data_IF_141992001448
#
_entry.id   IF_141992001448
#
_cell.length_a   1.000
_cell.length_b   1.000
_cell.length_c   1.000
_cell.angle_alpha   90.00
_cell.angle_beta   90.00
_cell.angle_gamma   90.00
#
_symmetry.space_group_name_H-M   'P 1'
#
loop_
_entity.id
_entity.type
_entity.pdbx_description
1 polymer ?
#
# COMPACT_ATOMS: atom_id res chain seq x y z
N UNK A 1 -4.91 -23.95 11.67
CA UNK A 1 -5.45 -22.85 11.18
C UNK A 1 -6.54 -22.87 10.63
N UNK A 2 -7.26 -21.92 11.85
CA UNK A 2 -8.73 -22.22 11.22
C UNK A 2 -9.21 -21.09 9.84
N UNK A 3 -10.65 -21.48 9.32
CA UNK A 3 -10.80 -20.83 8.13
C UNK A 3 -11.03 -19.50 8.24
N UNK A 4 -10.95 -18.45 9.25
CA UNK A 4 -11.15 -17.19 9.40
C UNK A 4 -9.15 -16.44 8.86
N UNK A 5 -8.39 -17.15 9.78
CA UNK A 5 -6.94 -16.90 9.22
C UNK A 5 -6.58 -17.36 7.98
N UNK A 6 -7.20 -18.48 7.53
CA UNK A 6 -6.33 -18.77 6.26
C UNK A 6 -7.46 -18.22 5.08
N UNK A 7 -9.05 -17.40 5.39
CA UNK A 7 -9.18 -16.59 4.54
C UNK A 7 -8.72 -14.92 4.50
N UNK A 8 -8.38 -14.35 5.60
CA UNK A 8 -7.64 -13.33 5.79
C UNK A 8 -6.55 -13.47 5.31
N UNK A 9 -5.31 -14.34 5.03
CA UNK A 9 -4.50 -14.59 4.11
C UNK A 9 -4.51 -14.79 2.75
N UNK A 10 -5.64 -15.09 2.56
CA UNK A 10 -5.86 -15.28 1.06
C UNK A 10 -6.33 -13.59 0.58
N UNK A 11 -7.17 -13.15 1.25
CA UNK A 11 -8.11 -11.91 0.95
C UNK A 11 -6.40 -10.51 1.31
N UNK A 12 -5.64 -10.74 2.29
CA UNK A 12 -4.50 -10.13 1.36
C UNK A 12 -3.15 -10.36 0.51
N UNK A 13 -3.51 -11.27 0.43
CA UNK A 13 -2.98 -11.96 -0.84
C UNK A 13 -3.47 -11.42 -2.57
N UNK A 14 -4.55 -11.59 -2.10
CA UNK A 14 -5.40 -11.24 -3.54
C UNK A 14 -5.93 -9.64 -3.63
N UNK A 15 -6.23 -8.94 -2.43
CA UNK A 15 -6.06 -7.12 -2.35
C UNK A 15 -4.78 -6.97 -2.81
N UNK A 16 -3.27 -6.95 -2.11
CA UNK A 16 -2.44 -6.22 -2.58
C UNK A 16 -1.65 -6.89 -4.35
N UNK A 17 -2.08 -7.77 -4.84
CA UNK A 17 -1.70 -8.87 -6.21
C UNK A 17 -2.30 -7.56 -7.23
N UNK A 18 -3.85 -7.65 -7.04
CA UNK A 18 -4.57 -6.98 -7.68
C UNK A 18 -4.46 -5.85 -7.79
N UNK A 19 -4.20 -4.86 -6.60
CA UNK A 19 -3.30 -3.56 -6.54
C UNK A 19 -2.20 -3.68 -7.30
N UNK A 20 -1.40 -4.28 -7.02
CA UNK A 20 -0.33 -4.32 -7.71
C UNK A 20 -0.12 -4.40 -9.60
N UNK A 21 -1.55 -5.10 -9.94
CA UNK A 21 -1.64 -5.30 -11.54
C UNK A 21 -2.49 -3.31 -11.74
N UNK A 22 -3.70 -3.27 -10.95
CA UNK A 22 -4.13 -1.90 -11.58
C UNK A 22 -3.33 -0.30 -10.99
N UNK A 23 -2.01 -0.48 -10.50
CA UNK A 23 -1.28 0.55 -10.56
C UNK A 23 -0.31 0.36 -11.16
N UNK A 24 -0.16 -0.35 -11.87
CA UNK A 24 0.69 -0.38 -13.30
C UNK A 24 -0.08 0.71 -14.27
N UNK A 25 -1.17 0.87 -14.36
CA UNK A 25 -2.05 1.24 -15.20
C UNK A 25 -2.67 2.52 -15.21
N UNK A 26 -2.85 2.44 -13.42
CA UNK A 26 -3.63 3.74 -12.75
C UNK A 26 -2.57 4.12 -11.68
N UNK A 27 -1.57 5.12 -11.79
CA UNK A 27 -0.91 5.20 -10.75
C UNK A 27 -1.94 5.90 -9.36
N UNK A 28 -3.24 6.01 -9.60
CA UNK A 28 -4.41 6.73 -8.61
C UNK A 28 -5.17 5.41 -7.97
N UNK A 29 -4.59 4.38 -8.62
CA UNK A 29 -5.26 3.09 -8.32
C UNK A 29 -5.03 2.92 -6.41
N UNK A 30 -6.26 2.56 -5.82
CA UNK A 30 -6.28 2.18 -4.29
C UNK A 30 -7.02 0.86 -3.73
N UNK A 31 -6.35 0.64 -2.56
CA UNK A 31 -6.91 -0.95 -2.27
C UNK A 31 -8.51 -1.21 -2.40
N UNK A 32 -9.23 -2.20 -2.79
CA UNK A 32 -10.77 -2.37 -2.52
C UNK A 32 -11.16 -2.34 -1.12
N UNK A 33 -12.17 -0.58 -0.96
CA UNK A 33 -12.59 -0.28 -0.19
C UNK A 33 -12.89 -1.31 0.73
N UNK A 34 -13.77 -2.54 0.83
CA UNK A 34 -14.17 -3.31 1.36
C UNK A 34 -13.26 -4.31 2.12
N UNK A 35 -11.83 -4.60 1.48
CA UNK A 35 -11.20 -5.38 2.14
C UNK A 35 -10.14 -4.56 3.17
N UNK A 36 -10.31 -3.44 3.40
CA UNK A 36 -9.63 -2.41 4.47
C UNK A 36 -9.86 -2.28 5.37
N UNK A 37 -11.24 -2.63 5.84
CA UNK A 37 -11.63 -2.89 7.35
C UNK A 37 -10.87 -4.47 8.05
N UNK A 38 -11.50 -5.57 7.29
CA UNK A 38 -10.76 -6.53 7.50
C UNK A 38 -9.25 -6.50 7.38
N UNK A 39 -8.64 -6.34 6.76
CA UNK A 39 -6.99 -6.30 6.83
C UNK A 39 -6.67 -5.30 7.62
N UNK A 40 -6.98 -4.32 8.47
CA UNK A 40 -6.76 -3.79 9.68
C UNK A 40 -7.01 -4.44 10.67
N UNK A 41 -8.07 -5.61 10.71
CA UNK A 41 -8.39 -6.73 11.68
C UNK A 41 -7.39 -7.51 12.07
N UNK A 42 -6.96 -7.58 10.81
CA UNK A 42 -5.51 -8.69 10.81
C UNK A 42 -4.21 -8.02 10.71
N UNK A 43 -3.97 -6.64 10.94
CA UNK A 43 -2.40 -5.97 10.59
C UNK A 43 -1.55 -6.41 11.86
N UNK A 44 -2.15 -6.58 12.99
CA UNK A 44 -1.67 -6.94 14.60
C UNK A 44 -0.96 -8.39 14.14
N UNK A 45 -0.89 -9.29 13.47
CA UNK A 45 -0.74 -10.89 12.83
C UNK A 45 0.50 -10.60 12.13
N UNK A 46 0.60 -9.39 11.49
CA UNK A 46 1.83 -9.52 10.41
C UNK A 46 2.96 -7.95 10.79
N UNK A 47 2.46 -7.16 11.62
CA UNK A 47 3.05 -5.55 11.54
C UNK A 47 4.23 -6.46 12.41
N UNK A 48 4.59 -6.89 13.09
CA UNK A 48 6.02 -7.19 13.89
C UNK A 48 6.81 -8.04 12.73
N UNK A 49 6.52 -8.66 11.83
CA UNK A 49 7.12 -9.65 11.21
C UNK A 49 7.59 -8.81 9.82
N UNK A 50 6.30 -7.79 9.89
CA UNK A 50 6.67 -6.23 8.53
C UNK A 50 7.91 -5.15 8.81
N UNK A 51 7.93 -5.09 9.73
CA UNK A 51 8.63 -3.76 10.39
C UNK A 51 9.80 -4.23 10.98
N UNK A 52 10.42 -3.10 10.43
CA UNK A 52 12.09 -3.38 11.11
C UNK A 52 12.63 -1.80 12.05
N UNK A 53 12.38 -2.35 13.07
CA UNK A 53 12.25 -1.62 14.24
C UNK A 53 13.81 -1.06 14.02
N UNK A 54 14.91 -1.77 13.80
CA UNK A 54 16.27 -1.37 13.49
C UNK A 54 16.45 -0.19 13.01
N UNK A 55 15.51 -0.01 12.26
CA UNK A 55 15.54 1.10 11.29
C UNK A 55 15.48 2.50 11.50
N UNK A 56 14.98 2.80 12.89
CA UNK A 56 15.33 3.79 14.07
C UNK A 56 16.69 4.09 14.82
N UNK A 57 17.18 3.24 14.41
CA UNK A 57 18.84 3.75 15.42
C UNK A 57 18.25 3.60 17.25
N UNK A 58 17.78 2.69 17.40
CA UNK A 58 17.59 2.64 18.94
C UNK A 58 16.86 3.61 19.30
N UNK A 59 15.95 4.68 18.35
CA UNK A 59 15.15 5.54 18.95
C UNK A 59 13.62 4.73 19.28
N UNK A 60 13.14 4.49 20.53
CA UNK A 60 11.52 4.16 20.78
C UNK A 60 10.49 5.38 20.41
N UNK A 61 9.93 5.09 19.93
CA UNK A 61 8.87 5.94 19.41
C UNK A 61 6.82 5.23 20.10
N UNK A 62 6.30 5.89 20.38
CA UNK A 62 4.48 5.56 20.79
C UNK A 62 3.98 6.19 19.49
N UNK A 63 3.55 5.66 18.46
CA UNK A 63 2.67 6.50 17.39
C UNK A 63 1.33 6.09 17.62
N UNK A 64 0.44 7.04 17.55
CA UNK A 64 -0.68 7.05 17.55
C UNK A 64 -1.46 6.94 16.24
N UNK A 65 -1.81 5.82 16.05
CA UNK A 65 -2.27 5.94 14.33
C UNK A 65 -4.02 6.02 14.04
N UNK A 66 -4.11 7.26 13.39
CA UNK A 66 -6.20 7.18 12.97
C UNK A 66 -6.01 7.09 11.58
N UNK A 67 -7.04 5.95 11.61
CA UNK A 67 -7.08 5.75 9.94
C UNK A 67 -8.45 6.68 9.85
N UNK A 68 -8.66 6.54 8.45
CA UNK A 68 -10.12 7.02 7.51
C UNK A 68 -10.74 6.11 6.50
N UNK A 69 -11.75 5.83 6.41
CA UNK A 69 -12.09 4.45 5.33
C UNK A 69 -11.76 3.45 5.48
N UNK A 70 -12.10 2.49 6.81
CA UNK A 70 -12.65 2.82 7.72
C UNK A 70 -12.02 3.48 8.60
N UNK A 71 -13.24 4.43 9.66
CA UNK A 71 -12.39 4.90 10.71
C UNK A 71 -11.80 4.03 11.77
N UNK A 72 -10.36 3.98 12.23
CA UNK A 72 -9.91 3.17 13.57
C UNK A 72 -9.10 4.26 14.45
N UNK A 73 -8.45 4.20 15.31
CA UNK A 73 -7.51 4.43 16.09
C UNK A 73 -6.80 3.48 16.80
N UNK A 74 -5.70 3.23 17.04
CA UNK A 74 -4.78 2.43 17.94
C UNK A 74 -3.57 2.64 17.57
N UNK A 75 -2.27 2.07 18.49
CA UNK A 75 -1.15 2.22 19.01
C UNK A 75 0.25 1.35 18.12
N UNK A 76 0.82 2.48 17.38
CA UNK A 76 2.00 1.23 16.66
C UNK A 76 3.28 1.60 17.70
N UNK A 77 3.95 0.85 18.31
CA UNK A 77 5.26 0.74 19.12
C UNK A 77 6.11 0.22 18.29
N UNK A 78 7.07 1.51 18.10
CA UNK A 78 8.28 1.19 17.53
C UNK A 78 9.63 0.93 18.70
N UNK A 79 9.37 0.15 18.83
CA UNK A 79 10.37 0.21 20.21
C UNK A 79 11.79 -0.82 19.55
N UNK A 80 11.78 -2.49 20.68
CA UNK A 80 12.66 -3.25 20.46
C UNK A 80 12.34 -3.93 18.75
N UNK A 81 10.66 -3.89 19.44
CA UNK A 81 9.93 -4.85 17.71
C UNK A 81 9.21 -3.62 17.82
N UNK A 82 8.80 -3.82 16.45
CA UNK A 82 6.96 -3.39 15.98
C UNK A 82 6.18 -3.88 16.34
N UNK A 83 4.66 -2.97 17.20
CA UNK A 83 4.17 -3.49 17.46
C UNK A 83 2.70 -2.71 17.61
N UNK A 84 1.30 -3.65 17.33
CA UNK A 84 -0.13 -2.51 17.69
C UNK A 84 -0.83 -3.03 18.67
N UNK A 85 -1.11 -1.83 19.31
CA UNK A 85 -1.60 -2.16 20.74
C UNK A 85 -2.35 -0.90 20.22
N UNK A 86 -2.87 -0.72 21.75
CA UNK A 86 -4.43 0.38 22.21
C UNK A 86 -3.33 2.01 22.03
N UNK A 87 -4.31 2.86 21.32
CA UNK A 87 -3.71 4.13 21.19
C UNK A 87 -2.91 4.56 22.70
N UNK A 88 -1.89 4.97 22.19
CA UNK A 88 -1.29 5.57 23.29
C UNK A 88 -1.94 7.06 24.41
N UNK A 89 -2.15 7.39 25.04
CA UNK A 89 -2.77 8.36 25.92
C UNK A 89 -1.78 9.82 25.82
N UNK A 90 -0.57 9.06 25.72
CA UNK A 90 0.82 10.28 25.46
C UNK A 90 1.32 9.90 24.49
N UNK A 91 0.87 10.41 22.80
CA UNK A 91 1.65 9.51 22.07
C UNK A 91 3.10 10.99 21.56
N UNK A 92 4.45 10.01 20.91
CA UNK A 92 5.41 11.17 20.69
C UNK A 92 4.65 11.23 19.34
N UNK A 93 4.22 10.96 18.83
CA UNK A 93 3.45 11.39 17.06
C UNK A 93 2.17 10.80 17.15
N UNK A 94 1.41 11.73 16.17
CA UNK A 94 -0.14 11.26 15.79
C UNK A 94 0.25 10.90 14.28
N UNK A 95 -0.05 9.79 13.59
CA UNK A 95 -0.62 9.81 12.18
C UNK A 95 -1.66 10.09 11.78
N UNK A 96 -2.55 10.55 10.82
CA UNK A 96 -3.91 10.62 10.17
C UNK A 96 -3.53 10.33 8.74
N UNK A 97 -4.60 9.44 8.19
CA UNK A 97 -4.32 8.59 7.03
C UNK A 97 -5.29 7.52 6.72
N UNK A 98 -5.80 7.43 5.13
CA UNK A 98 -6.59 6.56 4.92
C UNK A 98 -6.30 4.79 5.10
N UNK A 99 -7.16 4.29 5.34
CA UNK A 99 -6.87 2.85 6.05
C UNK A 99 -5.98 2.10 4.74
N UNK A 100 -6.62 2.54 3.58
CA UNK A 100 -5.87 1.92 2.21
C UNK A 100 -4.34 2.51 2.41
N UNK A 101 -3.75 3.92 2.76
CA UNK A 101 -2.41 4.23 2.81
C UNK A 101 -1.79 3.31 3.23
N UNK A 102 -1.88 3.35 5.29
CA UNK A 102 -2.01 2.56 6.10
C UNK A 102 -1.30 1.38 5.95
N UNK A 103 -2.47 0.57 5.16
CA UNK A 103 -1.70 -0.85 4.53
C UNK A 103 -1.04 -0.76 3.58
N UNK A 104 -0.90 -0.33 2.54
CA UNK A 104 -0.34 0.23 1.77
C UNK A 104 1.53 0.42 1.98
N UNK A 105 1.53 1.65 3.41
CA UNK A 105 2.73 1.79 3.91
C UNK A 105 3.71 0.45 4.30
N UNK A 106 2.54 -0.04 5.32
CA UNK A 106 3.13 -1.33 6.17
C UNK A 106 3.28 -2.64 5.60
N UNK A 107 3.29 -2.87 4.30
CA UNK A 107 3.65 -3.57 3.46
C UNK A 107 4.86 -3.23 2.40
N UNK A 108 4.78 -1.92 2.02
CA UNK A 108 6.00 -1.72 1.72
C UNK A 108 6.05 -1.30 0.17
N UNK A 109 4.67 -0.24 -0.22
CA UNK A 109 3.99 -0.48 -1.45
C UNK A 109 3.41 1.09 -1.70
N UNK A 110 4.35 2.00 -0.60
CA UNK A 110 3.91 3.15 -0.52
C UNK A 110 5.13 4.41 -0.75
N UNK A 111 5.63 4.98 -2.11
CA UNK A 111 6.63 5.95 -1.71
C UNK A 111 6.30 7.10 -1.82
N UNK A 112 7.19 8.09 -1.51
CA UNK A 112 7.06 9.43 -1.25
C UNK A 112 5.90 10.09 -2.06
N UNK A 113 6.50 9.78 -3.52
CA UNK A 113 5.69 10.61 -4.54
C UNK A 113 4.11 10.12 -4.62
N UNK A 114 3.49 9.18 -3.86
CA UNK A 114 2.28 8.64 -3.73
C UNK A 114 2.01 9.44 -2.45
N UNK A 115 1.81 10.05 -1.54
CA UNK A 115 1.72 9.99 -0.67
C UNK A 115 0.91 11.57 -0.49
N UNK A 116 -0.79 10.98 -0.92
CA UNK A 116 -1.79 12.33 -0.72
C UNK A 116 -1.81 13.37 0.36
N UNK A 117 -2.60 14.46 0.20
CA UNK A 117 -2.51 15.67 0.62
C UNK A 117 -2.86 15.54 2.20
N UNK A 118 -4.34 14.46 2.32
CA UNK A 118 -4.63 13.65 3.90
C UNK A 118 -4.35 13.24 4.55
N UNK A 119 -2.88 12.87 4.18
CA UNK A 119 -1.89 12.16 5.32
C UNK A 119 -1.25 12.92 5.89
N UNK A 120 -0.83 13.09 7.20
CA UNK A 120 -0.25 14.08 8.31
C UNK A 120 -0.04 13.40 9.51
N UNK A 121 1.56 13.62 9.49
CA UNK A 121 2.49 13.21 10.82
C UNK A 121 2.50 14.39 11.60
N UNK A 122 2.33 14.67 12.58
CA UNK A 122 2.37 15.99 13.50
C UNK A 122 3.18 14.86 15.34
N UNK A 123 3.88 16.02 15.29
CA UNK A 123 5.02 15.99 16.11
C UNK A 123 6.16 15.66 16.09
N UNK A 124 7.93 15.35 16.81
CA UNK A 124 8.73 15.95 16.06
C UNK A 124 9.70 14.68 15.93
N UNK A 125 9.42 13.28 16.81
CA UNK A 125 9.74 12.05 17.14
C UNK A 125 10.21 11.06 15.52
N UNK A 126 9.18 11.43 14.81
CA UNK A 126 8.93 10.42 13.81
C UNK A 126 9.02 11.29 12.46
N UNK A 127 9.57 10.77 11.37
CA UNK A 127 8.79 11.68 9.32
C UNK A 127 8.32 10.08 9.36
N UNK A 128 7.76 10.71 8.10
CA UNK A 128 7.59 9.94 6.92
C UNK A 128 8.09 8.91 6.41
N UNK A 129 9.32 9.72 6.31
CA UNK A 129 10.35 8.82 5.52
C UNK A 129 11.32 7.60 6.78
N UNK A 130 11.34 7.51 8.19
CA UNK A 130 11.05 6.85 9.34
C UNK A 130 10.18 6.02 8.68
N UNK A 131 8.89 5.76 8.93
CA UNK A 131 8.39 4.98 8.76
C UNK A 131 8.12 4.08 7.58
N UNK A 132 8.58 4.55 6.32
CA UNK A 132 9.44 4.19 5.56
C UNK A 132 10.45 3.35 5.28
N UNK A 133 10.77 3.56 6.16
CA UNK A 133 12.51 2.99 6.70
C UNK A 133 12.08 1.90 7.38
N UNK A 134 11.24 1.95 8.11
CA UNK A 134 10.81 0.75 9.10
C UNK A 134 9.73 -0.32 8.60
N UNK A 135 8.95 0.69 7.54
CA UNK A 135 8.16 -0.59 6.47
C UNK A 135 8.70 -1.27 5.33
N UNK A 136 9.76 -1.33 5.04
CA UNK A 136 10.32 -1.65 3.49
C UNK A 136 9.81 -2.55 2.43
N UNK A 137 8.92 -3.40 3.31
CA UNK A 137 8.24 -4.77 2.37
C UNK A 137 8.73 -5.82 2.36
N UNK A 138 8.29 -7.00 1.61
CA UNK A 138 8.81 -8.28 1.98
C UNK A 138 10.00 -8.51 1.58
N UNK A 139 10.67 -7.96 0.68
CA UNK A 139 12.03 -7.79 0.45
C UNK A 139 13.09 -7.24 0.87
N UNK A 140 12.75 -6.35 2.05
CA UNK A 140 13.68 -5.30 2.69
C UNK A 140 14.76 -6.07 3.53
N UNK A 141 14.64 -8.04 3.98
CA UNK A 141 15.90 -8.56 4.21
C UNK A 141 16.99 -8.82 3.40
N UNK A 142 17.82 -8.08 2.69
CA UNK A 142 19.63 -8.54 1.93
C UNK A 142 19.14 -9.19 0.84
N UNK A 143 18.77 -8.31 0.14
CA UNK A 143 19.72 -8.75 -1.25
C UNK A 143 18.81 -9.58 -2.61
N UNK A 144 17.33 -8.98 -3.10
CA UNK A 144 16.51 -9.39 -3.81
C UNK A 144 15.69 -8.14 -4.30
N UNK A 145 16.47 -7.35 -5.07
CA UNK A 145 15.92 -6.38 -6.00
C UNK A 145 14.92 -6.55 -6.66
N UNK A 146 13.94 -6.66 -7.24
CA UNK A 146 13.18 -6.36 -8.19
C UNK A 146 13.31 -4.86 -8.69
N UNK A 147 14.33 -4.96 -9.69
CA UNK A 147 14.48 -3.08 -9.94
C UNK A 147 13.69 -3.47 -10.78
N UNK A 148 12.33 -2.74 -10.62
CA UNK A 148 11.15 -2.11 -12.07
C UNK A 148 12.04 -0.81 -12.16
N UNK A 149 13.02 -0.43 -12.95
CA UNK A 149 13.44 0.66 -13.36
C UNK A 149 12.28 0.90 -14.25
N UNK A 150 11.21 1.62 -13.80
CA UNK A 150 10.39 2.32 -14.95
C UNK A 150 10.96 3.64 -15.52
N UNK A 151 11.64 2.54 -17.03
CA UNK A 151 11.81 2.67 -18.51
C UNK A 151 11.27 4.46 -18.14
N UNK A 152 11.66 5.53 -18.93
CA UNK A 152 10.99 6.84 -19.20
C UNK A 152 10.21 6.07 -20.86
N UNK A 153 9.43 6.93 -20.80
CA UNK A 153 8.17 6.43 -21.94
C UNK A 153 8.75 6.19 -23.44
N UNK A 154 9.77 5.47 -24.25
CA UNK A 154 10.01 5.15 -25.46
C UNK A 154 9.31 6.72 -25.98
N UNK A 155 9.36 7.28 -26.34
CA UNK A 155 8.67 7.99 -27.48
C UNK A 155 8.68 7.64 -28.94
N UNK A 156 7.79 7.52 -29.75
CA UNK A 156 7.82 6.92 -30.98
C UNK A 156 8.55 7.71 -32.07
N UNK A 157 9.74 7.38 -32.54
CA UNK A 157 10.52 7.98 -33.63
C UNK A 157 9.43 8.27 -34.83
N UNK A 158 8.85 9.40 -34.72
CA UNK A 158 8.12 9.55 -36.20
C UNK A 158 9.13 9.48 -37.23
N UNK A 159 8.65 8.87 -37.89
CA UNK A 159 9.37 8.38 -39.40
C UNK A 159 8.48 9.55 -40.24
N UNK A 160 8.94 9.98 -40.73
CA UNK A 160 8.74 11.11 -42.37
C UNK A 160 8.03 10.54 -42.92
N UNK A 161 6.36 10.43 -43.40
CA UNK A 161 5.50 10.17 -44.37
C UNK A 161 4.82 9.19 -44.29
N UNK A 162 3.99 8.52 -43.45
CA UNK A 162 2.99 7.42 -43.48
C UNK A 162 1.71 8.10 -42.90
N UNK A 163 0.85 7.99 -43.29
CA UNK A 163 -0.59 8.70 -43.00
C UNK A 163 -0.94 7.18 -41.80
N UNK A 164 -2.04 7.62 -41.20
CA UNK A 164 -2.24 6.45 -40.28
C UNK A 164 -3.11 5.12 -41.26
N UNK A 165 -2.75 4.09 -41.40
CA UNK A 165 -4.21 3.14 -41.72
C UNK A 165 -4.60 2.23 -40.48
N UNK A 166 -5.83 2.82 -40.09
CA UNK A 166 -6.56 2.13 -39.11
C UNK A 166 -6.98 0.92 -39.78
N UNK A 167 -7.02 -0.52 -39.14
CA UNK A 167 -7.60 -1.67 -39.16
C UNK A 167 -9.38 -1.27 -38.79
N UNK A 168 -10.09 -0.97 -39.99
CA UNK A 168 -11.51 -0.95 -39.52
C UNK A 168 -12.34 -2.38 -38.87
N UNK A 169 -12.58 -2.51 -37.58
CA UNK A 169 -12.74 -3.64 -36.79
C UNK A 169 -14.59 -3.62 -37.15
N UNK A 170 -14.67 -4.66 -38.06
CA UNK A 170 -16.35 -5.35 -38.36
C UNK A 170 -16.96 -5.38 -37.54
N UNK A 171 -17.35 -4.50 -36.89
CA UNK A 171 -18.90 -5.28 -35.65
C UNK A 171 -19.92 -6.39 -36.53
N UNK A 172 -19.72 -7.52 -36.48
CA UNK A 172 -20.27 -8.41 -35.93
C UNK A 172 -21.69 -8.49 -35.33
N UNK A 173 -23.27 -7.75 -36.12
CA UNK A 173 -24.20 -7.66 -35.33
C UNK A 173 -24.65 -9.07 -34.78
N UNK A 174 -25.06 -9.06 -33.48
CA UNK A 174 -25.64 -10.57 -33.36
C UNK A 174 -27.10 -10.53 -33.88
N UNK A 175 -27.84 -11.36 -33.87
CA UNK A 175 -29.23 -11.78 -34.03
C UNK A 175 -30.04 -11.68 -32.70
N UNK A 176 -30.61 -10.51 -32.55
CA UNK A 176 -31.92 -10.66 -31.24
C UNK A 176 -32.48 -11.94 -30.79
N UNK A 177 -32.86 -12.19 -29.89
CA UNK A 177 -33.80 -13.49 -29.42
C UNK A 177 -35.32 -13.59 -29.77
N UNK A 178 -35.30 -14.31 -30.29
CA UNK A 178 -36.54 -14.54 -30.84
C UNK A 178 -37.81 -14.77 -29.50
N UNK A 179 -38.68 -14.40 -29.34
CA UNK A 179 -40.05 -15.13 -27.97
C UNK A 179 -40.31 -16.18 -28.03
#
# INVERSE_FOLDING_TARGET
MDVATAAGLRLSEFTFHTWDVEVAFDPAAVLASDATGPLLDQAGMLIGFLGKADALEGRAVRLAVRTTAPERSFGLDLGEAVGLGDEPAEPDAVLSAPAEWWLRLTTGRHAPAYTPANVTLTGDALTLDDLRRVFPGFSGGRGFGIGLRVLPPVLPRVLPGGGPSFPQARLRAEPAPVM
#
